data_IF_465474814339
#
_entry.id   IF_465474814339
#
_cell.length_a   1.000
_cell.length_b   1.000
_cell.length_c   1.000
_cell.angle_alpha   90.00
_cell.angle_beta   90.00
_cell.angle_gamma   90.00
#
_symmetry.space_group_name_H-M   'P 1'
#
loop_
_entity.id
_entity.type
_entity.pdbx_description
1 polymer ?
#
# COMPACT_ATOMS: atom_id res chain seq x y z
N UNK A 1 1.06 -7.53 16.79
CA UNK A 1 0.53 -7.00 15.60
C UNK A 1 -1.09 -6.48 15.94
N UNK A 2 -1.79 -6.10 16.82
CA UNK A 2 -3.01 -5.85 16.97
C UNK A 2 -2.77 -3.97 17.17
N UNK A 3 -1.52 -3.96 18.04
CA UNK A 3 -1.26 -2.39 18.01
C UNK A 3 -1.30 -1.44 16.88
N UNK A 4 -0.35 -1.97 15.53
CA UNK A 4 -1.10 -1.14 14.47
C UNK A 4 -2.20 -1.20 14.41
N UNK A 5 -3.36 -2.02 14.11
CA UNK A 5 -4.45 -1.76 13.78
C UNK A 5 -5.03 -1.21 14.57
N UNK A 6 -5.11 -1.16 15.27
CA UNK A 6 -5.94 0.00 16.26
C UNK A 6 -5.50 1.29 16.05
N UNK A 7 -4.25 1.47 15.74
CA UNK A 7 -3.55 2.95 15.57
C UNK A 7 -3.87 3.47 14.53
N UNK A 8 -4.20 2.69 13.27
CA UNK A 8 -5.20 2.73 12.20
C UNK A 8 -6.73 3.12 12.48
N UNK A 9 -7.06 2.29 12.81
CA UNK A 9 -8.58 2.47 12.95
C UNK A 9 -8.74 3.52 13.68
N UNK A 10 -8.58 3.89 14.94
CA UNK A 10 -8.66 5.14 15.57
C UNK A 10 -7.45 6.18 15.05
N UNK A 11 -6.24 6.89 15.25
CA UNK A 11 -5.76 7.55 14.96
C UNK A 11 -5.55 8.09 13.50
N UNK A 12 -5.26 7.45 12.27
CA UNK A 12 -5.87 7.54 11.20
C UNK A 12 -7.08 8.51 10.96
N UNK A 13 -8.45 8.46 10.28
CA UNK A 13 -9.40 9.45 10.88
C UNK A 13 -9.26 10.36 11.25
N UNK A 14 -8.75 11.04 12.72
CA UNK A 14 -8.50 11.83 13.55
C UNK A 14 -7.17 12.61 12.46
N UNK A 15 -6.48 11.96 12.22
CA UNK A 15 -5.25 12.82 11.59
C UNK A 15 -5.38 13.41 9.80
N UNK A 16 -6.85 13.34 9.09
CA UNK A 16 -6.90 13.07 8.04
C UNK A 16 -8.21 14.63 8.19
N UNK A 17 -7.43 15.56 7.59
CA UNK A 17 -7.95 16.96 7.70
C UNK A 17 -9.41 16.92 6.83
N UNK A 18 -10.58 16.31 6.90
CA UNK A 18 -11.76 15.86 6.54
C UNK A 18 -12.12 17.21 5.72
N UNK A 19 -12.28 18.77 6.52
CA UNK A 19 -12.93 19.52 6.27
C UNK A 19 -11.99 20.46 5.57
N UNK A 20 -10.71 19.74 5.33
CA UNK A 20 -10.12 21.25 4.35
C UNK A 20 -9.76 20.28 2.93
N UNK A 21 -9.98 19.25 3.30
CA UNK A 21 -9.79 18.61 1.76
C UNK A 21 -10.48 18.56 1.01
N UNK A 22 -10.51 18.99 -0.30
CA UNK A 22 -11.33 19.03 -1.63
C UNK A 22 -11.95 17.80 -2.06
N UNK A 23 -11.49 16.92 -2.07
CA UNK A 23 -11.65 15.55 -2.68
C UNK A 23 -12.29 14.43 -1.66
N UNK A 24 -12.47 14.52 -0.74
CA UNK A 24 -12.99 13.43 -0.06
C UNK A 24 -13.47 12.06 0.04
N UNK A 25 -13.41 11.81 -1.26
CA UNK A 25 -13.45 10.35 -1.53
C UNK A 25 -12.17 9.44 -1.79
N UNK A 26 -10.82 10.24 -2.09
CA UNK A 26 -9.71 10.00 -1.82
C UNK A 26 -9.63 9.90 -0.86
N UNK A 27 -9.38 10.49 0.66
CA UNK A 27 -9.36 10.73 1.34
C UNK A 27 -10.15 9.26 2.30
N UNK A 28 -11.14 8.59 2.08
CA UNK A 28 -11.83 7.57 2.59
C UNK A 28 -11.60 6.05 1.77
N UNK A 29 -10.86 6.72 0.47
CA UNK A 29 -9.81 5.03 -0.54
C UNK A 29 -8.92 5.04 0.33
N UNK A 30 -7.93 6.06 0.76
CA UNK A 30 -6.84 5.75 1.35
C UNK A 30 -7.02 5.34 2.49
N UNK A 31 -7.68 5.90 3.39
CA UNK A 31 -8.17 5.41 4.70
C UNK A 31 -8.23 3.57 4.73
N UNK A 32 -9.12 3.33 3.87
CA UNK A 32 -9.46 1.94 3.34
C UNK A 32 -8.08 1.36 3.20
N UNK A 33 -7.25 2.08 2.33
CA UNK A 33 -5.75 1.58 1.83
C UNK A 33 -5.16 0.94 3.01
N UNK A 34 -4.94 1.92 4.20
CA UNK A 34 -4.07 2.15 5.27
C UNK A 34 -4.23 0.77 6.30
N UNK A 35 -6.15 0.16 6.49
CA UNK A 35 -6.95 -0.51 7.37
C UNK A 35 -6.35 -2.18 7.03
N UNK A 36 -6.74 -2.20 5.45
CA UNK A 36 -6.68 -3.57 5.12
C UNK A 36 -5.65 -4.71 5.36
N UNK A 37 -4.07 -4.12 5.18
CA UNK A 37 -3.54 -4.98 5.21
C UNK A 37 -2.63 -5.55 6.67
N UNK A 38 -3.64 -4.44 7.57
CA UNK A 38 -3.47 -4.57 9.00
C UNK A 38 -4.68 -5.61 9.38
N UNK A 39 -5.89 -5.27 8.98
CA UNK A 39 -7.01 -6.52 9.31
C UNK A 39 -6.67 -8.02 9.02
N UNK A 40 -5.94 -7.78 7.57
CA UNK A 40 -6.01 -8.94 6.75
C UNK A 40 -4.89 -9.51 7.39
N UNK A 41 -3.67 -9.38 8.10
CA UNK A 41 -3.02 -10.01 9.34
C UNK A 41 -3.46 -9.98 9.88
N UNK A 42 -4.23 -9.17 10.64
CA UNK A 42 -4.40 -9.22 12.37
C UNK A 42 -5.28 -10.55 12.55
N UNK A 43 -6.58 -11.34 11.24
CA UNK A 43 -7.05 -12.16 11.31
C UNK A 43 -6.49 -13.90 10.67
N UNK A 44 -5.12 -13.55 10.09
CA UNK A 44 -4.35 -14.67 9.91
C UNK A 44 -3.69 -14.74 10.59
N UNK A 45 -2.67 -14.42 11.93
CA UNK A 45 -2.07 -14.53 12.96
C UNK A 45 -2.75 -14.53 13.92
N UNK A 46 -4.42 -14.61 14.51
CA UNK A 46 -4.86 -14.92 15.17
C UNK A 46 -5.92 -16.48 15.16
N UNK A 47 -5.87 -16.26 13.69
CA UNK A 47 -6.87 -17.52 13.51
C UNK A 47 -5.63 -18.80 13.20
N UNK A 48 -4.35 -18.75 12.45
CA UNK A 48 -3.89 -19.85 12.13
C UNK A 48 -3.80 -21.05 12.28
N UNK A 49 -3.85 -20.91 13.65
CA UNK A 49 -4.24 -22.58 14.21
C UNK A 49 -5.44 -23.00 14.62
N UNK A 50 -6.31 -22.20 13.95
CA UNK A 50 -7.68 -23.11 14.11
C UNK A 50 -8.14 -24.06 13.80
N UNK A 51 -9.24 -25.00 14.11
CA UNK A 51 -9.49 -26.42 14.76
C UNK A 51 -9.58 -27.15 12.94
N UNK A 52 -10.12 -26.02 11.73
CA UNK A 52 -10.70 -26.09 10.83
C UNK A 52 -9.15 -26.31 9.52
N UNK A 53 -7.97 -26.37 10.32
CA UNK A 53 -7.12 -27.07 9.96
C UNK A 53 -6.69 -26.26 8.34
N UNK A 54 -6.04 -27.31 7.43
CA UNK A 54 -5.07 -26.28 6.03
C UNK A 54 -6.04 -25.53 5.56
N UNK A 55 -7.37 -25.90 5.07
CA UNK A 55 -8.32 -25.08 4.39
C UNK A 55 -8.86 -23.64 4.71
N UNK A 56 -8.73 -23.96 6.46
CA UNK A 56 -8.75 -22.21 6.96
C UNK A 56 -7.35 -21.88 6.85
N UNK A 57 -6.84 -22.31 7.63
CA UNK A 57 -5.09 -21.43 7.05
C UNK A 57 -5.07 -20.80 5.72
N UNK A 58 -5.42 -21.87 4.37
CA UNK A 58 -5.25 -21.20 3.32
C UNK A 58 -5.93 -19.53 3.06
N UNK A 59 -7.03 -19.73 3.22
CA UNK A 59 -8.54 -18.98 3.18
C UNK A 59 -7.70 -17.57 4.27
N UNK A 60 -7.53 -17.69 5.28
CA UNK A 60 -6.70 -16.93 5.88
C UNK A 60 -5.52 -16.11 5.39
N UNK A 61 -4.59 -16.96 4.79
CA UNK A 61 -3.21 -16.53 4.27
C UNK A 61 -3.87 -15.49 3.06
N UNK A 62 -4.77 -15.91 2.44
CA UNK A 62 -5.45 -15.64 0.99
C UNK A 62 -6.14 -14.31 1.23
N UNK A 63 -6.69 -14.16 2.79
CA UNK A 63 -7.18 -12.65 3.23
C UNK A 63 -6.05 -11.59 3.39
N UNK A 64 -4.82 -12.33 4.09
CA UNK A 64 -3.94 -11.49 4.43
C UNK A 64 -3.09 -11.08 2.86
N UNK A 65 -2.98 -11.59 2.53
CA UNK A 65 -2.77 -11.09 0.85
C UNK A 65 -3.55 -10.39 0.17
N UNK A 66 -5.00 -10.31 -0.20
CA UNK A 66 -5.70 -9.62 -0.13
C UNK A 66 -5.34 -8.27 0.05
N UNK A 67 -5.35 -7.87 1.48
CA UNK A 67 -4.91 -6.70 2.49
C UNK A 67 -3.87 -6.18 1.62
N UNK A 68 -2.76 -6.63 1.51
CA UNK A 68 -1.88 -6.35 0.50
C UNK A 68 -2.11 -5.86 -1.16
N UNK A 69 -2.95 -6.39 -1.54
CA UNK A 69 -3.30 -5.88 -2.78
C UNK A 69 -3.85 -4.77 -2.63
N UNK A 70 -4.72 -4.75 -1.70
CA UNK A 70 -5.66 -3.67 -1.78
C UNK A 70 -4.83 -2.22 -1.48
N UNK A 71 -3.92 -2.43 -0.22
CA UNK A 71 -3.62 -1.02 -0.21
C UNK A 71 -2.72 -0.55 -1.19
N UNK A 72 -1.73 -1.96 -2.44
CA UNK A 72 -1.40 -1.26 -2.93
C UNK A 72 -2.23 -0.82 -4.70
N UNK A 73 -3.34 -1.34 -4.39
CA UNK A 73 -3.86 -0.87 -5.40
C UNK A 73 -5.00 0.59 -5.11
N UNK A 74 -5.20 0.76 -4.23
CA UNK A 74 -5.71 1.84 -3.54
C UNK A 74 -5.25 3.20 -3.05
N UNK A 75 -3.64 2.87 -2.34
CA UNK A 75 -3.08 3.64 -1.75
C UNK A 75 -2.01 4.57 -3.68
N UNK A 76 -2.26 3.83 -4.34
CA UNK A 76 -1.68 4.37 -5.88
C UNK A 76 -3.02 5.31 -6.48
N UNK A 77 -4.35 5.12 -6.02
CA UNK A 77 -5.57 6.34 -6.46
C UNK A 77 -4.98 7.62 -6.55
N UNK A 78 -4.97 7.85 -4.97
CA UNK A 78 -4.51 9.78 -4.97
C UNK A 78 -3.33 10.07 -5.43
N UNK A 79 -2.28 9.09 -5.25
CA UNK A 79 -0.70 9.32 -6.61
C UNK A 79 -1.23 9.94 -7.52
N UNK A 80 -1.39 8.79 -8.26
CA UNK A 80 -2.53 9.19 -10.01
C UNK A 80 -3.45 10.26 -10.09
N UNK A 81 -4.30 10.38 -9.47
CA UNK A 81 -5.54 11.52 -9.27
C UNK A 81 -4.58 13.20 -9.35
N UNK A 82 -3.76 13.28 -8.16
CA UNK A 82 -2.56 14.07 -7.44
C UNK A 82 -1.58 14.50 -9.36
N UNK A 83 -1.48 13.60 -9.33
CA UNK A 83 -0.37 13.43 -10.75
C UNK A 83 -0.73 13.94 -11.75
N UNK A 84 -2.14 13.58 -11.81
CA UNK A 84 -2.50 13.83 -13.62
C UNK A 84 -3.83 14.97 -13.31
N UNK A 85 -4.02 15.93 -12.59
CA UNK A 85 -4.83 16.97 -12.05
C UNK A 85 -4.74 17.65 -13.51
N UNK A 86 -4.22 18.23 -13.85
CA UNK A 86 -4.38 19.05 -15.21
C UNK A 86 -4.67 18.56 -16.48
N UNK A 87 -4.51 17.04 -16.11
CA UNK A 87 -5.31 16.32 -17.45
C UNK A 87 -6.39 15.40 -17.19
N UNK A 88 -7.60 16.08 -17.35
CA UNK A 88 -8.72 15.58 -16.55
C UNK A 88 -9.34 14.15 -17.82
N UNK A 89 -9.55 14.27 -18.79
CA UNK A 89 -9.36 12.80 -19.37
C UNK A 89 -8.51 11.66 -19.22
N UNK A 90 -7.22 12.28 -19.10
CA UNK A 90 -5.93 10.98 -19.20
C UNK A 90 -6.21 10.63 -18.09
N UNK A 91 -6.36 11.73 -16.39
CA UNK A 91 -6.56 10.97 -15.38
C UNK A 91 -7.63 10.15 -15.35
N UNK A 92 -8.70 10.58 -16.05
CA UNK A 92 -10.01 9.14 -15.75
C UNK A 92 -9.73 8.01 -15.93
N UNK A 93 -9.09 7.94 -17.69
CA UNK A 93 -8.63 6.76 -18.11
C UNK A 93 -7.67 5.87 -17.24
N UNK A 94 -6.97 6.82 -16.43
CA UNK A 94 -5.27 6.25 -15.69
C UNK A 94 -5.90 5.55 -14.46
N UNK A 95 -7.06 6.26 -13.68
CA UNK A 95 -7.82 5.43 -12.63
C UNK A 95 -8.37 4.43 -13.20
N UNK A 96 -9.38 4.23 -14.15
CA UNK A 96 -10.09 2.89 -14.50
C UNK A 96 -9.17 2.19 -15.46
N UNK A 97 -8.55 2.35 -16.16
CA UNK A 97 -7.30 1.41 -16.30
C UNK A 97 -6.57 0.92 -15.04
N UNK A 98 -6.40 1.31 -14.47
CA UNK A 98 -5.00 0.69 -13.11
C UNK A 98 -6.19 0.28 -12.34
N UNK A 99 -7.19 0.46 -11.93
CA UNK A 99 -8.07 -0.12 -10.98
C UNK A 99 -8.57 -1.47 -11.87
N UNK A 100 -8.67 -1.36 -12.88
CA UNK A 100 -9.25 -2.30 -13.47
C UNK A 100 -8.49 -3.68 -13.82
N UNK A 101 -7.08 -3.36 -14.50
CA UNK A 101 -5.63 -4.27 -14.34
C UNK A 101 -5.56 -4.57 -12.84
N UNK A 102 -5.49 -3.83 -11.59
CA UNK A 102 -5.17 -3.90 -10.90
C UNK A 102 -6.45 -4.95 -10.10
N UNK A 103 -7.63 -5.02 -10.38
CA UNK A 103 -8.71 -6.07 -10.05
C UNK A 103 -8.50 -7.39 -10.35
N UNK A 104 -8.08 -7.32 -11.57
CA UNK A 104 -7.66 -8.57 -12.38
C UNK A 104 -6.45 -9.02 -12.12
N UNK A 105 -5.50 -8.31 -12.00
CA UNK A 105 -3.88 -8.75 -11.04
C UNK A 105 -4.34 -9.49 -9.50
N UNK A 106 -5.15 -8.85 -8.71
CA UNK A 106 -5.66 -9.53 -7.71
C UNK A 106 -6.59 -10.84 -7.88
N UNK A 107 -7.39 -10.91 -8.78
CA UNK A 107 -8.12 -11.99 -8.95
C UNK A 107 -6.84 -13.69 -9.83
N UNK A 108 -5.98 -12.79 -10.21
CA UNK A 108 -4.75 -13.81 -10.54
C UNK A 108 -3.70 -14.10 -9.48
N UNK A 109 -3.62 -13.33 -8.45
CA UNK A 109 -2.98 -13.58 -7.37
C UNK A 109 -3.92 -14.06 -6.10
N UNK A 110 -5.06 -14.18 -6.09
CA UNK A 110 -5.39 -15.01 -5.09
C UNK A 110 -5.39 -16.63 -6.09
N UNK A 111 -5.87 -16.88 -6.95
CA UNK A 111 -5.90 -17.87 -7.91
C UNK A 111 -4.54 -18.64 -7.98
N UNK A 112 -3.92 -17.83 -8.10
CA UNK A 112 -2.31 -18.45 -8.04
C UNK A 112 -1.64 -19.27 -7.28
N UNK A 113 -1.17 -20.48 -7.72
CA UNK A 113 -0.35 -21.83 -6.79
C UNK A 113 0.55 -21.57 -6.36
N UNK A 114 1.71 -20.11 -7.16
CA UNK A 114 2.65 -20.28 -7.38
C UNK A 114 3.07 -18.56 -6.70
N UNK A 115 4.11 -18.75 -6.07
CA UNK A 115 4.71 -17.13 -5.12
C UNK A 115 5.49 -16.56 -6.39
N UNK A 116 5.77 -16.98 -7.36
CA UNK A 116 6.67 -15.87 -8.44
C UNK A 116 5.49 -15.51 -9.26
N UNK A 117 4.46 -16.11 -9.39
CA UNK A 117 3.13 -15.67 -10.27
C UNK A 117 2.51 -14.51 -9.83
N UNK A 118 2.27 -14.91 -8.48
CA UNK A 118 2.11 -13.45 -7.61
C UNK A 118 2.77 -12.36 -7.36
N UNK A 119 3.76 -12.18 -7.32
CA UNK A 119 5.37 -11.59 -7.76
C UNK A 119 5.13 -11.00 -9.03
N UNK A 120 5.06 -11.50 -10.11
CA UNK A 120 5.03 -10.62 -11.99
C UNK A 120 3.26 -9.69 -11.56
N UNK A 121 2.28 -10.39 -10.83
CA UNK A 121 1.14 -10.00 -10.73
C UNK A 121 1.17 -8.19 -10.47
N UNK A 122 1.97 -8.19 -9.21
CA UNK A 122 2.49 -6.68 -8.96
C UNK A 122 3.24 -6.07 -9.47
N UNK A 123 4.05 -6.38 -10.66
CA UNK A 123 5.46 -5.97 -10.96
C UNK A 123 4.77 -4.84 -12.29
N UNK A 124 3.39 -5.08 -12.07
CA UNK A 124 3.14 -3.51 -13.71
C UNK A 124 2.66 -3.02 -12.01
N UNK A 125 1.61 -2.90 -11.33
CA UNK A 125 1.42 -1.79 -10.90
C UNK A 125 2.48 -0.96 -9.77
N UNK A 126 3.81 -2.00 -9.23
CA UNK A 126 5.02 -1.07 -8.91
C UNK A 126 5.30 -0.33 -10.39
N UNK A 127 5.47 -0.75 -11.36
CA UNK A 127 5.79 0.24 -13.06
C UNK A 127 5.13 1.38 -12.84
N UNK A 128 3.73 1.10 -13.07
CA UNK A 128 2.96 2.27 -13.60
C UNK A 128 2.91 3.38 -12.39
N UNK A 129 3.57 2.99 -11.73
CA UNK A 129 3.47 3.97 -10.19
C UNK A 129 5.17 4.54 -10.34
N UNK A 130 5.81 3.54 -10.57
CA UNK A 130 7.14 4.73 -11.03
C UNK A 130 7.20 5.58 -12.13
N UNK A 131 6.26 4.82 -13.09
CA UNK A 131 6.12 5.92 -14.12
C UNK A 131 5.37 7.23 -13.65
N UNK A 132 4.61 7.30 -12.82
CA UNK A 132 4.05 8.79 -11.88
C UNK A 132 4.82 9.51 -11.49
N UNK A 133 5.98 8.57 -10.49
CA UNK A 133 7.17 9.08 -10.10
C UNK A 133 7.71 9.78 -10.83
N UNK A 134 8.25 9.56 -11.86
CA UNK A 134 8.90 9.76 -13.05
C UNK A 134 8.65 11.17 -13.60
N UNK A 135 7.13 11.41 -13.66
CA UNK A 135 6.44 12.34 -14.76
C UNK A 135 6.47 13.53 -13.43
N UNK A 136 5.99 13.28 -12.06
CA UNK A 136 6.40 14.32 -11.05
C UNK A 136 7.95 14.40 -11.03
N UNK A 137 9.04 13.95 -10.73
CA UNK A 137 10.31 14.56 -11.43
C UNK A 137 10.72 14.89 -12.35
N UNK A 138 9.94 15.06 -13.27
CA UNK A 138 10.51 15.89 -14.74
C UNK A 138 10.09 16.72 -15.04
N UNK A 139 8.60 17.48 -13.80
CA UNK A 139 7.95 18.35 -14.03
C UNK A 139 7.01 17.99 -14.96
N UNK A 140 6.64 17.24 -15.16
CA UNK A 140 5.35 16.85 -16.14
C UNK A 140 4.11 16.26 -15.26
N UNK A 141 4.50 15.92 -14.12
CA UNK A 141 3.19 15.59 -13.38
C UNK A 141 3.51 16.40 -11.81
N UNK A 142 1.72 16.68 -11.49
CA UNK A 142 1.73 17.72 -10.52
C UNK A 142 1.47 16.67 -9.23
N UNK A 143 2.16 17.65 -8.21
CA UNK A 143 1.83 16.93 -6.77
C UNK A 143 2.82 18.00 -5.67
N UNK A 144 2.59 17.65 -4.40
CA UNK A 144 3.67 18.52 -3.41
C UNK A 144 4.80 17.79 -3.82
N UNK A 145 5.64 18.34 -3.31
CA UNK A 145 7.32 18.34 -3.69
C UNK A 145 7.81 17.34 -2.59
N UNK A 146 7.32 17.48 -1.21
CA UNK A 146 7.70 16.56 -0.47
C UNK A 146 6.67 14.58 -0.67
N UNK A 147 5.79 14.92 -1.31
CA UNK A 147 4.68 13.93 -1.53
C UNK A 147 5.93 12.91 -2.26
N UNK A 148 6.15 13.13 -3.19
CA UNK A 148 7.08 12.40 -4.12
C UNK A 148 8.42 11.45 -3.34
N UNK A 149 9.11 12.26 -2.16
CA UNK A 149 9.77 11.80 -1.45
C UNK A 149 9.42 10.60 -0.38
N UNK A 150 8.66 10.68 0.04
CA UNK A 150 7.27 9.85 0.81
C UNK A 150 7.22 8.75 0.34
N UNK A 151 6.68 9.01 -1.35
CA UNK A 151 6.07 7.87 -2.08
C UNK A 151 7.62 6.70 -2.37
N UNK A 152 9.17 7.21 -2.37
CA UNK A 152 10.24 6.58 -2.64
C UNK A 152 10.11 6.05 -1.69
N UNK A 153 10.43 6.36 -0.35
CA UNK A 153 11.03 5.91 0.72
C UNK A 153 9.76 4.99 1.02
N UNK A 154 8.94 5.29 0.56
CA UNK A 154 7.12 4.40 1.12
C UNK A 154 7.84 2.72 0.69
N UNK A 155 7.87 3.06 -0.80
CA UNK A 155 8.52 1.97 -1.81
C UNK A 155 9.52 1.18 -1.56
N UNK A 156 11.00 2.51 -1.34
CA UNK A 156 12.09 1.28 -0.66
C UNK A 156 11.90 0.72 1.16
N UNK A 157 11.43 1.29 1.76
CA UNK A 157 10.81 0.24 2.51
C UNK A 157 9.98 -0.55 2.73
N UNK A 158 9.09 -1.15 2.06
CA UNK A 158 8.49 -2.11 1.14
C UNK A 158 8.79 -3.31 0.79
N UNK A 159 10.18 -2.69 -0.12
CA UNK A 159 10.93 -3.58 -0.52
C UNK A 159 11.79 -4.37 0.52
N UNK A 160 12.65 -3.40 0.92
CA UNK A 160 13.67 -3.87 1.62
C UNK A 160 12.69 -4.52 2.93
N UNK A 161 11.41 -4.76 3.50
CA UNK A 161 10.44 -5.61 4.43
C UNK A 161 10.46 -7.10 3.56
N UNK A 162 10.23 -7.19 2.17
CA UNK A 162 9.74 -8.28 1.59
C UNK A 162 10.89 -8.81 1.43
N UNK A 163 12.37 -8.33 0.90
CA UNK A 163 13.36 -8.88 1.03
C UNK A 163 14.00 -9.71 2.05
N UNK A 164 13.57 -9.06 3.33
CA UNK A 164 14.57 -9.42 4.62
C UNK A 164 13.51 -10.50 5.27
N UNK A 165 11.96 -10.75 4.99
CA UNK A 165 11.19 -11.82 5.17
C UNK A 165 11.62 -13.16 4.11
N UNK A 166 11.93 -12.95 2.53
CA UNK A 166 12.17 -13.86 1.64
C UNK A 166 13.49 -14.54 2.33
N UNK A 167 14.57 -13.56 2.97
CA UNK A 167 15.77 -13.75 3.13
C UNK A 167 16.22 -14.55 4.57
N UNK A 168 14.58 -14.92 5.37
CA UNK A 168 14.91 -15.21 6.51
C UNK A 168 16.12 -14.48 7.59
N UNK A 169 16.20 -13.61 7.29
CA UNK A 169 17.63 -12.76 8.22
C UNK A 169 16.59 -12.25 9.65
N UNK A 170 17.19 -12.41 10.48
CA UNK A 170 18.11 -13.04 11.18
C UNK A 170 18.22 -13.98 11.59
N UNK A 171 16.61 -14.70 11.33
CA UNK A 171 16.75 -16.32 11.92
C UNK A 171 17.80 -17.37 10.70
N UNK A 172 17.74 -17.10 10.30
CA UNK A 172 19.00 -17.82 8.86
C UNK A 172 20.14 -17.51 10.00
N UNK A 173 20.46 -16.40 10.32
CA UNK A 173 21.76 -16.73 11.03
C UNK A 173 21.96 -17.50 12.03
N UNK A 174 20.87 -17.55 13.01
CA UNK A 174 20.94 -17.81 13.96
C UNK A 174 19.60 -18.62 14.24
N UNK A 175 19.14 -19.78 13.95
CA UNK A 175 18.23 -20.46 13.89
C UNK A 175 17.89 -20.93 15.64
N UNK A 176 16.76 -21.03 16.20
CA UNK A 176 16.00 -20.95 17.92
C UNK A 176 16.28 -19.77 18.42
N UNK A 177 17.08 -18.57 18.23
CA UNK A 177 17.21 -17.64 18.80
C UNK A 177 15.66 -16.53 18.95
N UNK A 178 15.74 -16.20 17.49
CA UNK A 178 14.21 -15.21 16.83
C UNK A 178 13.18 -15.82 16.89
N UNK A 179 12.44 -16.62 17.53
CA UNK A 179 11.53 -17.64 17.52
C UNK A 179 10.40 -16.51 17.62
N UNK A 180 10.33 -16.33 19.05
CA UNK A 180 9.56 -15.16 19.63
C UNK A 180 9.87 -13.65 19.14
N UNK A 181 10.72 -13.46 18.87
CA UNK A 181 11.08 -11.89 18.86
C UNK A 181 12.08 -11.54 17.86
N UNK A 182 12.14 -10.74 17.10
CA UNK A 182 12.77 -9.91 15.69
C UNK A 182 13.10 -11.41 14.71
N UNK A 183 12.30 -11.99 14.56
CA UNK A 183 12.16 -12.84 13.60
C UNK A 183 11.76 -12.34 12.30
N UNK A 184 12.33 -11.99 10.84
CA UNK A 184 12.30 -11.60 10.04
C UNK A 184 11.12 -11.41 9.43
N UNK A 185 9.78 -12.04 9.76
CA UNK A 185 8.28 -11.81 9.62
C UNK A 185 8.07 -10.55 10.35
N UNK A 186 8.31 -11.03 11.63
CA UNK A 186 8.03 -9.76 12.36
C UNK A 186 8.57 -8.39 11.85
N UNK A 187 9.94 -8.35 11.83
CA UNK A 187 10.50 -7.23 11.22
C UNK A 187 10.08 -6.46 9.79
N UNK A 188 9.10 -7.53 9.09
CA UNK A 188 8.82 -7.31 7.63
C UNK A 188 7.24 -6.32 8.21
N UNK A 189 6.56 -7.00 9.15
CA UNK A 189 5.88 -6.08 9.76
C UNK A 189 5.61 -4.48 10.53
N UNK A 190 6.75 -4.72 10.62
CA UNK A 190 6.71 -3.39 11.04
C UNK A 190 7.39 -2.53 9.91
N UNK A 191 7.99 -2.86 9.26
CA UNK A 191 8.24 -2.21 7.92
C UNK A 191 7.44 -1.75 7.38
N UNK A 192 6.46 -2.61 7.25
CA UNK A 192 5.08 -2.53 6.21
C UNK A 192 4.17 -0.97 7.04
N UNK A 193 4.17 -1.44 8.06
CA UNK A 193 3.69 0.00 9.14
C UNK A 193 4.24 1.26 8.45
N UNK A 194 5.63 0.94 8.74
CA UNK A 194 6.17 2.57 8.41
C UNK A 194 6.05 3.25 6.77
N UNK A 195 5.54 1.99 6.11
CA UNK A 195 5.59 2.24 4.45
C UNK A 195 4.62 2.83 4.45
N UNK A 196 3.36 1.97 5.60
CA UNK A 196 1.86 3.10 5.05
C UNK A 196 1.95 4.28 5.86
N UNK A 197 2.92 4.57 6.79
CA UNK A 197 2.63 5.88 7.54
C UNK A 197 3.36 6.57 6.31
N UNK A 198 4.54 6.78 6.10
CA UNK A 198 5.29 7.50 4.51
C UNK A 198 3.93 7.42 3.83
N UNK A 199 3.43 6.07 3.11
CA UNK A 199 2.13 6.26 2.33
C UNK A 199 1.10 7.74 2.81
N UNK A 200 0.45 7.44 4.27
CA UNK A 200 -0.19 8.71 4.58
C UNK A 200 0.20 9.90 4.58
N UNK A 201 1.14 10.34 5.00
CA UNK A 201 2.14 11.89 4.76
C UNK A 201 2.31 12.05 3.65
N UNK A 202 2.63 11.12 2.37
CA UNK A 202 2.87 11.93 1.13
C UNK A 202 1.33 12.08 0.64
N UNK A 203 -0.18 11.20 1.33
CA UNK A 203 -1.16 11.70 0.44
C UNK A 203 -1.71 12.28 1.12
N UNK A 204 -1.02 12.66 2.54
CA UNK A 204 -1.97 13.56 3.10
C UNK A 204 -1.57 15.38 2.47
N UNK A 205 -0.42 15.02 2.12
CA UNK A 205 0.44 16.53 1.87
C UNK A 205 -0.17 16.84 0.43
N UNK A 206 -0.12 15.99 -0.45
CA UNK A 206 -0.94 15.59 -2.08
C UNK A 206 -2.48 16.35 -1.70
N UNK A 207 -3.18 15.54 -1.00
CA UNK A 207 -4.89 16.02 -0.41
C UNK A 207 -5.04 17.71 -0.37
N UNK A 208 -4.04 18.21 0.44
CA UNK A 208 -4.07 19.05 1.36
C UNK A 208 -3.10 20.29 0.21
N UNK A 209 -2.68 19.85 -0.53
CA UNK A 209 -1.86 20.79 -1.83
C UNK A 209 -2.70 21.02 -3.34
N UNK A 210 -3.96 20.04 -3.41
CA UNK A 210 -4.85 20.05 -4.35
C UNK A 210 -5.84 20.82 -3.86
N UNK A 211 -5.90 21.47 -2.93
CA UNK A 211 -7.12 22.08 -2.49
C UNK A 211 -6.87 23.89 -2.80
N UNK A 212 -5.56 23.81 -3.03
CA UNK A 212 -5.13 25.43 -3.09
C UNK A 212 -4.27 25.40 -4.43
N UNK A 213 -4.18 24.41 -5.15
CA UNK A 213 -3.63 24.37 -6.65
C UNK A 213 -4.25 24.58 -8.11
N UNK A 214 -4.16 25.54 -8.71
CA UNK A 214 -4.28 26.02 -10.01
C UNK A 214 -3.70 25.63 -11.68
N UNK A 215 -4.47 24.91 -12.10
CA UNK A 215 -3.29 24.32 -13.09
C UNK A 215 -3.13 25.38 -14.16
N UNK A 216 -1.68 25.77 -14.52
CA UNK A 216 -1.55 26.52 -15.72
C UNK A 216 -2.27 26.77 -16.79
N UNK A 217 -2.88 27.83 -16.85
CA UNK A 217 -3.48 27.83 -17.90
C UNK A 217 -2.17 27.97 -19.55
N UNK A 218 -3.16 27.25 -20.17
CA UNK A 218 -2.01 26.62 -21.52
C UNK A 218 -2.13 27.98 -22.53
#
# INVERSE_FOLDING_TARGET
MWIPLLGFLFLLPVNIPWTQIAVSWLAVVHYLACIMPQLGSVLYHLFMNHEGGESVYQKLLTLDMCGVCIVNTLGALPIIYCTLICYPSTRYMALFSYTALSSYAIYCAITAHSNITRLCSFAWQAFFRFFCFFLRWVGLGSGHPSSLHCYVVMDAVALLGGMINIARIPERWKPGKFDYWFNSHQIMHILAVVSILYLHWGVIADLLWITGYSCPLE
#
